data_IF_282437320874
#
_entry.id   IF_282437320874
#
_cell.length_a   1.000
_cell.length_b   1.000
_cell.length_c   1.000
_cell.angle_alpha   90.00
_cell.angle_beta   90.00
_cell.angle_gamma   90.00
#
_symmetry.space_group_name_H-M   'P 1'
#
loop_
_entity.id
_entity.type
_entity.pdbx_description
1 polymer ?
#
# COMPACT_ATOMS: atom_id res chain seq x y z
N UNK A 1 -6.01 9.24 -5.08
CA UNK A 1 -6.47 7.71 -5.85
C UNK A 1 -7.89 7.45 -6.31
N UNK A 2 -8.64 7.10 -4.81
CA UNK A 2 -10.59 7.42 -5.34
C UNK A 2 -11.05 8.22 -6.11
N UNK A 3 -10.42 9.93 -5.40
CA UNK A 3 -11.00 11.37 -6.46
C UNK A 3 -10.47 11.34 -7.81
N UNK A 4 -9.35 11.10 -8.42
CA UNK A 4 -9.19 10.88 -9.42
C UNK A 4 -10.39 9.97 -10.33
N UNK A 5 -10.50 9.11 -9.69
CA UNK A 5 -11.71 8.09 -10.44
C UNK A 5 -12.61 8.45 -10.54
N UNK A 6 -13.43 8.66 -9.31
CA UNK A 6 -14.85 9.07 -9.10
C UNK A 6 -15.59 10.37 -9.23
N UNK A 7 -16.38 10.59 -9.29
CA UNK A 7 -16.60 12.14 -9.62
C UNK A 7 -17.27 12.63 -8.47
N UNK A 8 -17.17 14.41 -8.25
CA UNK A 8 -17.59 15.08 -7.46
C UNK A 8 -19.11 14.88 -6.87
N UNK A 9 -19.94 14.44 -7.84
CA UNK A 9 -21.16 14.23 -7.36
C UNK A 9 -21.20 12.98 -6.65
N UNK A 10 -20.37 12.63 -5.71
CA UNK A 10 -20.16 10.81 -4.53
C UNK A 10 -19.27 11.73 -3.66
N UNK A 11 -19.85 11.59 -2.34
CA UNK A 11 -19.27 12.44 -1.34
C UNK A 11 -18.32 11.18 -1.14
N UNK A 12 -16.97 10.97 -0.65
CA UNK A 12 -16.47 10.52 -0.08
C UNK A 12 -15.30 10.18 1.06
N UNK A 13 -16.11 9.51 2.20
CA UNK A 13 -15.69 9.56 3.58
C UNK A 13 -14.96 8.50 4.11
N UNK A 14 -14.02 8.77 4.41
CA UNK A 14 -12.97 7.54 5.03
C UNK A 14 -12.85 7.93 6.70
N UNK A 15 -12.69 6.46 7.28
CA UNK A 15 -12.80 5.72 8.27
C UNK A 15 -11.25 5.00 8.73
N UNK A 16 -10.42 5.97 9.00
CA UNK A 16 -9.00 4.52 9.02
C UNK A 16 -8.70 4.48 10.45
N UNK A 17 -8.87 3.47 10.96
CA UNK A 17 -8.17 2.93 12.35
C UNK A 17 -7.01 3.53 12.30
N UNK A 18 -6.05 3.92 12.92
CA UNK A 18 -4.49 3.52 12.77
C UNK A 18 -4.20 3.05 13.98
N UNK A 19 -4.66 2.28 14.46
CA UNK A 19 -4.08 0.72 15.68
C UNK A 19 -4.50 -0.54 14.80
N UNK A 20 -5.27 -0.41 13.29
CA UNK A 20 -5.44 -1.87 13.10
C UNK A 20 -4.13 -2.58 12.93
N UNK A 21 -4.09 -3.60 12.81
CA UNK A 21 -3.23 -4.87 12.62
C UNK A 21 -2.44 -4.69 11.12
N UNK A 22 -1.43 -5.38 11.17
CA UNK A 22 -0.73 -5.53 9.75
C UNK A 22 -1.65 -7.09 9.11
N UNK A 23 -1.67 -6.67 7.86
CA UNK A 23 -1.94 -7.82 7.21
C UNK A 23 -1.06 -8.41 5.78
N UNK A 24 -0.33 -9.74 5.61
CA UNK A 24 0.29 -9.97 4.71
C UNK A 24 -0.48 -10.08 3.48
N UNK A 25 -0.18 -9.13 2.37
CA UNK A 25 -1.22 -8.56 0.95
C UNK A 25 -0.50 -8.25 0.20
N UNK A 26 -0.38 -8.69 -0.96
CA UNK A 26 0.35 -7.39 -2.15
C UNK A 26 -0.58 -6.51 -1.74
N UNK A 27 0.01 -5.61 -1.98
CA UNK A 27 -0.36 -3.80 -2.17
C UNK A 27 -1.10 -3.71 -3.57
N UNK A 28 -0.94 -4.55 -4.24
CA UNK A 28 -1.75 -4.41 -6.15
C UNK A 28 -2.61 -5.02 -5.11
N UNK A 29 -2.86 -6.14 -4.76
CA UNK A 29 -3.98 -7.01 -4.59
C UNK A 29 -4.71 -6.35 -3.99
N UNK A 30 -4.45 -5.17 -2.82
CA UNK A 30 -5.38 -4.51 -1.73
C UNK A 30 -5.98 -3.37 -2.75
N UNK A 31 -4.97 -2.43 -3.39
CA UNK A 31 -5.57 -1.47 -4.90
C UNK A 31 -6.45 -2.45 -5.47
N UNK A 32 -6.35 -3.38 -6.28
CA UNK A 32 -7.28 -3.71 -6.96
C UNK A 32 -8.69 -4.34 -5.90
N UNK A 33 -8.83 -4.61 -5.29
CA UNK A 33 -10.08 -4.89 -4.22
C UNK A 33 -10.69 -3.82 -4.01
N UNK A 34 -10.19 -2.01 -3.26
CA UNK A 34 -10.56 -1.10 -3.20
C UNK A 34 -11.12 -0.36 -3.93
N UNK A 35 -10.26 -0.38 -5.49
CA UNK A 35 -10.68 -0.15 -6.41
C UNK A 35 -11.94 -1.10 -7.45
N UNK A 36 -12.33 -1.91 -7.07
CA UNK A 36 -13.28 -2.45 -7.95
C UNK A 36 -14.40 -2.27 -6.46
N UNK A 37 -14.46 -2.28 -5.66
CA UNK A 37 -15.34 -1.92 -4.70
C UNK A 37 -15.95 -0.65 -4.56
N UNK A 38 -14.74 0.31 -4.94
CA UNK A 38 -15.41 2.01 -5.10
C UNK A 38 -16.23 2.05 -6.26
N UNK A 39 -15.46 1.27 -7.79
CA UNK A 39 -16.25 1.32 -8.87
C UNK A 39 -17.75 0.81 -8.99
N UNK A 40 -17.46 -0.05 -7.79
CA UNK A 40 -19.24 -0.81 -7.99
C UNK A 40 -19.73 -0.17 -7.01
N UNK A 41 -19.28 0.62 -6.25
CA UNK A 41 -20.80 1.59 -4.94
C UNK A 41 -20.89 2.82 -6.32
N UNK A 42 -19.70 3.82 -7.06
CA UNK A 42 -20.06 4.62 -7.73
C UNK A 42 -20.77 4.49 -9.14
N UNK A 43 -20.88 3.16 -9.44
CA UNK A 43 -22.25 2.41 -10.66
C UNK A 43 -23.45 2.21 -9.83
N UNK A 44 -23.73 2.02 -8.03
CA UNK A 44 -24.90 1.91 -7.78
C UNK A 44 -25.17 3.34 -7.35
N UNK A 45 -24.63 4.38 -7.75
CA UNK A 45 -25.37 6.30 -7.67
C UNK A 45 -24.56 6.86 -8.92
N UNK A 46 -24.13 6.20 -9.62
CA UNK A 46 -24.33 6.75 -11.07
C UNK A 46 -25.44 8.10 -11.54
N UNK A 47 -26.28 7.79 -10.99
CA UNK A 47 -27.92 8.52 -11.55
C UNK A 47 -28.17 9.48 -10.43
N UNK A 48 -27.85 9.12 -8.95
CA UNK A 48 -29.07 9.49 -7.71
C UNK A 48 -27.46 10.48 -6.95
N UNK A 49 -26.53 10.14 -7.36
CA UNK A 49 -25.48 10.78 -6.45
C UNK A 49 -25.39 9.83 -5.33
N UNK A 50 -24.32 10.64 -4.29
CA UNK A 50 -24.77 9.84 -2.63
C UNK A 50 -23.61 9.73 -2.25
N UNK A 51 -23.30 8.69 -0.87
CA UNK A 51 -22.23 8.64 0.02
C UNK A 51 -21.63 7.41 -0.09
N UNK A 52 -20.09 8.02 -0.76
CA UNK A 52 -19.65 6.13 -0.25
C UNK A 52 -18.64 6.30 0.92
N UNK A 53 -18.37 5.41 1.76
CA UNK A 53 -17.49 5.64 2.50
C UNK A 53 -16.59 4.33 3.05
N UNK A 54 -15.48 4.64 3.56
CA UNK A 54 -14.39 3.72 2.81
C UNK A 54 -13.74 3.85 4.37
N UNK A 55 -14.14 2.23 5.30
CA UNK A 55 -13.60 2.04 6.13
C UNK A 55 -12.40 0.67 6.90
N UNK A 56 -11.84 1.08 7.44
CA UNK A 56 -10.23 0.14 8.26
C UNK A 56 -10.92 0.20 9.21
N UNK A 57 -11.05 -0.95 10.28
CA UNK A 57 -10.64 -1.30 11.36
C UNK A 57 -10.49 -2.59 12.05
N UNK A 58 -9.85 -2.94 12.88
CA UNK A 58 -9.49 -4.73 13.62
C UNK A 58 -10.92 -5.16 14.30
N UNK A 59 -11.27 -6.01 13.59
CA UNK A 59 -12.28 -6.72 14.67
C UNK A 59 -11.93 -8.60 14.89
N UNK A 60 -12.30 -8.89 16.27
CA UNK A 60 -11.70 -10.08 16.65
C UNK A 60 -12.85 -10.94 16.35
N UNK A 61 -12.79 -12.16 15.82
CA UNK A 61 -14.22 -12.68 15.39
C UNK A 61 -13.87 -13.96 16.61
N UNK A 62 -14.99 -14.08 17.12
CA UNK A 62 -15.36 -15.13 18.16
C UNK A 62 -15.60 -16.82 17.40
N UNK A 63 -15.43 -17.23 18.08
CA UNK A 63 -16.17 -18.70 17.70
C UNK A 63 -17.64 -18.92 17.38
N UNK A 64 -17.95 -18.19 18.35
CA UNK A 64 -19.93 -18.47 18.47
C UNK A 64 -20.95 -17.63 17.65
N UNK A 65 -20.20 -16.55 17.12
CA UNK A 65 -20.73 -15.11 15.92
C UNK A 65 -20.28 -15.38 14.77
N UNK A 66 -19.85 -16.64 14.41
CA UNK A 66 -18.91 -16.48 13.03
C UNK A 66 -20.05 -16.87 11.64
N UNK A 67 -20.86 -15.93 11.31
CA UNK A 67 -21.77 -15.70 10.24
C UNK A 67 -21.11 -16.45 8.72
N UNK A 68 -19.71 -16.59 9.38
CA UNK A 68 -18.61 -16.47 8.26
C UNK A 68 -17.74 -17.78 8.09
N UNK A 69 -18.40 -19.17 7.01
CA UNK A 69 -18.37 -20.58 7.20
C UNK A 69 -16.80 -20.35 6.79
N UNK A 70 -15.90 -19.83 6.12
CA UNK A 70 -14.33 -19.73 5.81
C UNK A 70 -13.29 -18.98 7.15
N UNK A 71 -14.21 -18.58 7.90
CA UNK A 71 -13.18 -17.57 8.89
C UNK A 71 -12.30 -18.62 9.95
N UNK A 72 -11.94 -18.60 10.31
CA UNK A 72 -10.89 -19.73 11.78
C UNK A 72 -11.47 -17.81 13.08
N UNK A 73 -11.81 -18.22 14.41
CA UNK A 73 -11.80 -17.43 15.18
C UNK A 73 -9.82 -16.60 15.63
N UNK A 74 -10.33 -15.27 15.45
CA UNK A 74 -9.09 -14.77 15.36
C UNK A 74 -9.24 -13.33 15.40
N UNK A 75 -7.86 -12.26 15.09
CA UNK A 75 -7.87 -11.08 14.67
C UNK A 75 -7.89 -10.61 12.92
N UNK A 76 -8.48 -9.98 12.82
CA UNK A 76 -9.31 -9.37 10.97
C UNK A 76 -8.96 -8.07 10.79
N UNK A 77 -8.52 -7.42 10.10
CA UNK A 77 -8.46 -6.21 9.37
C UNK A 77 -9.62 -6.49 8.53
N UNK A 78 -10.99 -5.44 8.92
CA UNK A 78 -11.55 -5.46 8.25
C UNK A 78 -11.98 -4.47 7.09
N UNK A 79 -11.78 -4.27 6.20
CA UNK A 79 -12.11 -2.82 5.41
C UNK A 79 -13.11 -3.29 4.84
N UNK A 80 -14.25 -2.17 5.00
CA UNK A 80 -15.56 -2.07 4.89
C UNK A 80 -15.72 -0.75 3.53
N UNK A 81 -16.60 -1.14 2.03
CA UNK A 81 -16.91 -0.30 1.53
C UNK A 81 -18.49 -0.41 1.64
N UNK A 82 -18.97 1.05 2.08
CA UNK A 82 -20.57 0.93 2.09
C UNK A 82 -20.45 2.39 0.84
N UNK A 83 -21.83 2.34 0.07
CA UNK A 83 -22.53 3.41 -0.62
C UNK A 83 -24.06 3.49 -0.39
N UNK A 84 -24.46 4.51 -0.62
CA UNK A 84 -26.23 4.89 -0.62
C UNK A 84 -26.39 4.52 -1.52
N UNK A 85 -26.54 3.73 -2.92
CA UNK A 85 -26.98 3.58 -4.14
C UNK A 85 -28.40 2.41 -3.98
N UNK A 86 -28.58 2.26 -5.35
CA UNK A 86 -29.50 1.43 -5.26
C UNK A 86 -29.88 -0.04 -4.98
N UNK A 87 -28.91 -0.73 -4.41
CA UNK A 87 -28.47 -1.85 -3.73
C UNK A 87 -28.81 -3.31 -4.48
N UNK A 88 -28.95 -3.81 -3.70
CA UNK A 88 -28.80 -5.42 -4.93
C UNK A 88 -29.98 -6.46 -4.46
N UNK A 89 -31.02 -6.74 -5.00
CA UNK A 89 -31.87 -7.92 -4.51
C UNK A 89 -31.37 -9.09 -4.14
N UNK A 90 -32.03 -9.78 -3.27
CA UNK A 90 -32.17 -11.11 -2.37
C UNK A 90 -31.91 -12.04 -3.63
N UNK A 91 -32.00 -11.91 -4.86
CA UNK A 91 -31.98 -13.21 -5.77
C UNK A 91 -30.61 -12.98 -6.49
N UNK A 92 -30.08 -11.53 -6.65
CA UNK A 92 -29.17 -11.51 -6.79
C UNK A 92 -27.87 -11.69 -6.06
N UNK A 93 -27.87 -11.51 -4.64
CA UNK A 93 -26.67 -11.69 -3.53
C UNK A 93 -25.77 -12.55 -3.79
N UNK A 94 -26.86 -13.96 -3.90
CA UNK A 94 -25.71 -15.40 -4.19
C UNK A 94 -25.08 -15.17 -5.34
N UNK A 95 -25.59 -14.43 -6.41
CA UNK A 95 -24.78 -14.91 -7.55
C UNK A 95 -23.18 -13.64 -7.88
N UNK A 96 -24.19 -12.57 -7.28
CA UNK A 96 -22.86 -11.54 -6.98
C UNK A 96 -21.11 -11.67 -7.22
N UNK A 97 -20.89 -12.41 -6.91
CA UNK A 97 -19.08 -13.21 -6.80
C UNK A 97 -19.04 -14.24 -8.45
N UNK A 98 -20.05 -14.31 -8.62
CA UNK A 98 -20.25 -15.62 -10.16
C UNK A 98 -19.13 -14.92 -10.95
N UNK A 99 -18.14 -15.13 -11.54
CA UNK A 99 -17.80 -14.56 -13.09
C UNK A 99 -18.36 -14.00 -13.96
N UNK A 100 -18.31 -13.33 -14.68
CA UNK A 100 -19.39 -12.61 -15.48
C UNK A 100 -20.73 -12.16 -15.55
N UNK A 101 -21.05 -12.69 -14.09
CA UNK A 101 -22.62 -12.16 -13.81
C UNK A 101 -22.40 -10.20 -13.48
N UNK A 102 -23.83 -9.93 -13.89
CA UNK A 102 -23.82 -8.34 -13.90
C UNK A 102 -25.12 -7.82 -14.63
N UNK A 103 -25.76 -7.13 -13.53
CA UNK A 103 -27.23 -6.30 -13.74
C UNK A 103 -26.70 -5.43 -14.28
N UNK A 104 -26.17 -4.77 -15.19
CA UNK A 104 -25.96 -3.64 -15.57
C UNK A 104 -25.98 -3.95 -17.15
N UNK A 105 -26.27 -3.35 -17.61
CA UNK A 105 -27.04 -3.22 -19.32
C UNK A 105 -25.41 -3.68 -20.16
N UNK A 106 -25.72 -3.96 -21.39
CA UNK A 106 -24.66 -4.41 -22.48
C UNK A 106 -23.48 -3.39 -22.49
N UNK A 107 -22.47 -4.01 -22.18
CA UNK A 107 -21.34 -2.67 -21.78
C UNK A 107 -20.76 -2.44 -20.92
N UNK A 108 -21.32 -1.88 -19.92
CA UNK A 108 -21.70 -1.11 -18.22
C UNK A 108 -20.71 -1.81 -17.55
N UNK A 109 -20.58 -2.97 -18.28
CA UNK A 109 -19.55 -3.96 -16.63
C UNK A 109 -19.36 -5.69 -17.22
N UNK A 110 -18.32 -6.02 -16.37
CA UNK A 110 -17.48 -6.65 -17.21
C UNK A 110 -17.83 -8.21 -16.49
N UNK A 111 -18.57 -8.09 -15.12
CA UNK A 111 -18.84 -8.85 -13.76
C UNK A 111 -17.82 -9.42 -13.61
N UNK A 112 -16.89 -8.79 -13.56
CA UNK A 112 -15.28 -9.97 -13.15
C UNK A 112 -15.39 -9.12 -11.84
N UNK A 113 -15.60 -7.87 -11.48
CA UNK A 113 -15.05 -6.74 -10.46
C UNK A 113 -15.01 -8.12 -9.13
N UNK A 114 -16.03 -8.46 -8.47
CA UNK A 114 -16.31 -8.86 -7.37
C UNK A 114 -16.01 -10.59 -7.17
N UNK A 115 -16.00 -11.38 -8.76
CA UNK A 115 -15.45 -12.59 -8.48
C UNK A 115 -13.86 -12.37 -8.19
N UNK A 116 -13.27 -11.19 -8.62
CA UNK A 116 -11.74 -11.23 -8.73
C UNK A 116 -11.19 -10.54 -6.90
N UNK A 117 -12.24 -9.79 -6.48
CA UNK A 117 -12.25 -9.12 -5.02
C UNK A 117 -12.34 -10.98 -4.21
N UNK A 118 -13.41 -11.42 -4.41
CA UNK A 118 -13.28 -12.91 -3.66
C UNK A 118 -12.60 -13.61 -3.54
N UNK A 119 -11.66 -13.77 -5.45
CA UNK A 119 -10.65 -14.60 -5.52
C UNK A 119 -9.06 -14.20 -4.87
N UNK A 120 -8.90 -12.41 -4.62
CA UNK A 120 -7.52 -12.15 -4.27
C UNK A 120 -7.85 -12.35 -2.33
N UNK A 121 -8.82 -12.50 -1.91
CA UNK A 121 -9.34 -12.29 -0.62
C UNK A 121 -9.18 -13.63 -0.07
N UNK A 122 -10.03 -14.84 -1.00
CA UNK A 122 -9.43 -16.53 -0.43
C UNK A 122 -8.29 -16.70 -0.31
N UNK A 123 -7.45 -16.29 -1.60
CA UNK A 123 -5.66 -16.54 -1.52
C UNK A 123 -4.99 -15.89 -0.48
N UNK A 124 -5.54 -14.77 0.51
CA UNK A 124 -5.06 -14.11 1.09
C UNK A 124 -6.10 -14.68 2.71
N UNK A 125 -6.49 -16.11 2.75
CA UNK A 125 -7.17 -16.95 3.83
C UNK A 125 -8.22 -15.90 4.46
N UNK A 126 -8.81 -14.79 3.34
CA UNK A 126 -9.69 -13.96 4.22
C UNK A 126 -11.11 -14.64 3.72
N UNK A 127 -11.83 -13.38 3.90
CA UNK A 127 -13.26 -13.77 3.06
C UNK A 127 -14.22 -12.22 2.86
N UNK A 128 -15.60 -12.56 2.77
CA UNK A 128 -15.99 -11.37 1.85
C UNK A 128 -17.80 -11.52 2.41
N UNK A 129 -18.11 -10.42 3.23
CA UNK A 129 -19.68 -10.28 3.11
C UNK A 129 -19.40 -9.22 2.58
N UNK A 130 -21.49 -9.56 2.29
CA UNK A 130 -22.11 -8.34 1.42
C UNK A 130 -23.69 -8.01 2.33
N UNK A 131 -23.80 -7.46 2.51
CA UNK A 131 -24.56 -6.65 3.37
C UNK A 131 -25.14 -5.49 2.03
N UNK A 132 -27.13 -6.09 1.47
CA UNK A 132 -27.26 -4.80 0.75
C UNK A 132 -28.85 -5.20 0.78
N UNK A 133 -29.85 -4.07 1.07
CA UNK A 133 -31.50 -4.03 0.55
C UNK A 133 -31.50 -3.14 -0.72
N UNK A 134 -32.61 -3.19 -1.51
CA UNK A 134 -32.80 -2.53 -2.82
C UNK A 134 -33.00 -1.31 -2.10
N UNK A 135 -32.46 -0.19 -2.75
CA UNK A 135 -33.19 1.21 -2.32
C UNK A 135 -32.15 1.67 -0.94
N UNK A 136 -31.84 0.90 -0.26
CA UNK A 136 -30.78 1.30 1.03
C UNK A 136 -28.94 1.39 0.73
N UNK A 137 -28.71 0.74 -0.66
CA UNK A 137 -27.01 0.95 -0.44
C UNK A 137 -26.61 -0.56 -0.24
N UNK A 138 -25.22 -0.52 -0.02
CA UNK A 138 -24.41 -1.87 -0.53
C UNK A 138 -23.73 -1.50 0.35
N UNK A 139 -23.00 -2.70 1.71
CA UNK A 139 -22.32 -2.47 2.42
C UNK A 139 -21.09 -3.76 1.95
N UNK A 140 -19.88 -4.01 1.51
CA UNK A 140 -18.87 -5.03 1.40
C UNK A 140 -18.00 -4.79 2.70
N UNK A 141 -17.53 -6.06 3.11
CA UNK A 141 -17.19 -6.06 4.25
C UNK A 141 -15.69 -7.10 3.79
N UNK A 142 -14.45 -7.06 3.67
CA UNK A 142 -13.55 -7.94 3.30
C UNK A 142 -12.55 -8.18 4.93
N UNK A 143 -12.61 -9.17 5.27
CA UNK A 143 -11.65 -9.38 6.26
C UNK A 143 -10.25 -10.24 5.76
N UNK A 144 -9.37 -9.63 6.33
CA UNK A 144 -7.48 -10.19 6.29
C UNK A 144 -7.21 -10.63 7.19
N UNK A 145 -6.95 -11.67 7.42
CA UNK A 145 -6.07 -12.04 9.11
C UNK A 145 -5.46 -11.07 9.47
N UNK A 146 -4.98 -10.78 10.35
CA UNK A 146 -4.32 -9.98 10.67
C UNK A 146 -3.15 -10.66 11.51
N UNK A 147 -1.61 -10.44 11.41
CA UNK A 147 -0.29 -11.66 11.75
C UNK A 147 -0.40 -10.97 13.03
N UNK A 148 -0.58 -12.25 13.85
CA UNK A 148 -0.32 -12.28 15.77
C UNK A 148 1.46 -12.78 15.42
N UNK A 149 2.01 -11.67 16.16
CA UNK A 149 3.25 -11.48 16.41
C UNK A 149 4.00 -10.48 15.57
N UNK A 150 3.15 -9.42 15.31
CA UNK A 150 4.01 -8.41 14.47
C UNK A 150 4.31 -7.39 14.99
N UNK A 151 4.98 -7.81 16.96
CA UNK A 151 5.20 -6.76 17.82
C UNK A 151 6.82 -6.87 17.68
N UNK A 152 7.13 -6.82 16.44
CA UNK A 152 8.74 -5.84 15.86
C UNK A 152 8.49 -5.23 14.39
N UNK A 153 7.24 -5.19 14.00
CA UNK A 153 6.95 -4.22 12.58
C UNK A 153 6.27 -2.96 13.76
N UNK A 154 7.15 -1.68 13.41
CA UNK A 154 7.16 -1.00 13.92
C UNK A 154 5.32 -0.15 13.85
N UNK A 155 4.51 -0.22 14.83
CA UNK A 155 3.43 1.00 15.05
C UNK A 155 4.29 2.31 14.99
N UNK A 156 3.85 2.71 13.69
CA UNK A 156 4.26 4.45 13.75
C UNK A 156 3.08 4.85 14.28
N UNK A 157 3.18 5.58 15.28
CA UNK A 157 2.43 6.56 16.29
C UNK A 157 2.13 7.88 15.34
N UNK A 158 0.96 7.84 15.23
CA UNK A 158 0.32 9.39 14.21
C UNK A 158 0.82 10.36 14.81
N UNK A 159 1.13 10.44 15.92
CA UNK A 159 1.37 11.79 17.19
C UNK A 159 2.95 12.10 17.56
N UNK A 160 3.61 11.34 17.06
CA UNK A 160 5.10 11.79 17.27
C UNK A 160 5.48 12.61 16.01
N UNK A 161 6.27 13.80 16.44
CA UNK A 161 6.72 14.72 15.14
C UNK A 161 7.77 13.49 14.30
N UNK A 162 7.55 13.97 13.40
CA UNK A 162 8.32 12.85 12.31
C UNK A 162 10.15 13.85 12.28
N UNK A 163 10.73 13.32 13.02
CA UNK A 163 12.11 13.79 12.94
C UNK A 163 12.92 13.92 11.90
N UNK A 164 12.69 14.95 11.18
CA UNK A 164 13.64 14.88 9.70
C UNK A 164 15.00 14.98 10.15
N UNK A 165 15.79 15.29 9.28
CA UNK A 165 17.39 15.87 8.85
C UNK A 165 17.50 17.03 8.26
N UNK A 166 18.80 17.47 8.24
CA UNK A 166 19.48 17.90 7.05
C UNK A 166 20.99 17.10 6.39
N UNK A 167 20.12 16.26 6.27
CA UNK A 167 21.77 15.49 5.34
C UNK A 167 21.20 14.83 4.36
N UNK A 168 22.20 14.90 2.85
CA UNK A 168 22.21 14.75 1.58
C UNK A 168 21.44 13.49 1.22
N UNK A 169 20.68 13.24 0.54
CA UNK A 169 19.86 11.87 -0.05
C UNK A 169 20.24 11.74 -1.26
N UNK A 170 21.01 10.62 -2.14
CA UNK A 170 20.72 10.31 -3.67
C UNK A 170 19.62 9.45 -3.68
N UNK A 171 18.40 10.15 -4.49
CA UNK A 171 17.10 9.57 -4.90
C UNK A 171 17.32 8.91 -6.11
N UNK A 172 16.55 7.77 -6.35
CA UNK A 172 16.93 7.02 -7.75
C UNK A 172 15.49 6.33 -7.67
N UNK A 173 14.84 6.62 -9.17
CA UNK A 173 14.02 6.04 -9.05
C UNK A 173 13.68 6.30 -10.81
N UNK A 174 13.34 5.33 -11.58
CA UNK A 174 13.16 5.59 -12.96
C UNK A 174 11.58 6.20 -13.23
N UNK A 175 10.87 6.46 -12.50
CA UNK A 175 9.44 6.87 -12.52
C UNK A 175 9.36 8.79 -12.21
N UNK A 176 9.54 9.80 -13.24
CA UNK A 176 9.63 10.78 -12.66
C UNK A 176 8.86 11.59 -11.62
N UNK A 177 7.44 10.76 -11.76
CA UNK A 177 6.42 11.68 -10.97
C UNK A 177 6.56 11.23 -9.69
N UNK A 178 7.30 9.76 -9.24
CA UNK A 178 7.30 8.87 -7.86
C UNK A 178 8.49 9.86 -7.55
N UNK A 179 9.72 10.05 -8.47
CA UNK A 179 10.86 10.69 -7.68
C UNK A 179 10.46 12.37 -7.21
N UNK A 180 9.68 12.95 -7.90
CA UNK A 180 9.44 14.39 -7.74
C UNK A 180 8.16 14.27 -6.68
N UNK A 181 7.46 13.21 -6.25
CA UNK A 181 6.73 13.16 -4.92
C UNK A 181 7.69 12.82 -3.78
N UNK A 182 8.31 12.17 -3.96
CA UNK A 182 9.30 11.72 -2.93
C UNK A 182 10.70 12.53 -2.24
N UNK A 183 10.70 13.58 -3.37
CA UNK A 183 11.77 14.74 -3.61
C UNK A 183 11.25 15.67 -2.18
N UNK A 184 9.93 15.98 -2.92
CA UNK A 184 9.21 17.24 -2.29
C UNK A 184 8.85 16.69 -0.60
N UNK A 185 8.40 15.15 -0.48
CA UNK A 185 8.26 14.51 0.98
C UNK A 185 9.16 15.18 1.75
N UNK A 186 10.68 14.47 1.17
CA UNK A 186 12.03 14.76 1.68
C UNK A 186 12.59 16.03 2.00
N UNK A 187 12.27 16.83 1.52
CA UNK A 187 12.62 18.24 1.18
C UNK A 187 11.75 18.91 2.68
N UNK A 188 10.79 18.72 2.83
CA UNK A 188 9.64 18.88 3.47
C UNK A 188 10.11 18.30 4.65
N UNK A 189 10.82 17.47 5.12
CA UNK A 189 11.46 16.32 6.31
C UNK A 189 12.85 17.56 6.88
N UNK A 190 13.50 18.16 5.39
CA UNK A 190 14.73 19.11 5.94
C UNK A 190 15.83 18.81 5.02
N UNK A 191 15.82 17.68 4.62
CA UNK A 191 16.38 16.65 3.80
C UNK A 191 17.48 17.74 2.43
N UNK A 192 18.29 17.66 1.99
CA UNK A 192 18.69 18.25 0.93
C UNK A 192 18.84 16.81 -0.33
N UNK A 193 18.30 16.76 -1.39
CA UNK A 193 17.78 15.90 -2.27
C UNK A 193 18.81 16.29 -3.70
N UNK A 194 18.91 15.40 -3.62
CA UNK A 194 19.60 14.98 -5.37
C UNK A 194 19.09 14.00 -5.72
N UNK A 195 18.20 13.65 -6.65
CA UNK A 195 17.47 13.10 -7.59
C UNK A 195 18.42 12.69 -9.02
N UNK A 196 17.65 11.48 -9.58
CA UNK A 196 18.41 10.77 -11.00
C UNK A 196 17.19 9.92 -10.88
N UNK A 197 16.89 9.68 -12.56
CA UNK A 197 16.00 9.04 -13.01
C UNK A 197 16.47 7.55 -13.49
N UNK A 198 17.76 7.53 -13.57
CA UNK A 198 18.10 6.25 -14.07
C UNK A 198 19.57 5.58 -12.98
N UNK A 199 19.57 4.51 -12.83
CA UNK A 199 20.58 3.78 -12.36
C UNK A 199 21.66 4.25 -12.46
N UNK A 200 22.52 4.02 -13.85
CA UNK A 200 23.35 4.40 -14.30
C UNK A 200 23.87 5.88 -13.92
N UNK A 201 23.34 6.78 -14.38
CA UNK A 201 23.50 8.32 -14.01
C UNK A 201 23.48 8.42 -12.61
N UNK A 202 22.44 8.13 -11.66
CA UNK A 202 22.99 7.66 -9.98
C UNK A 202 24.55 7.30 -9.67
N UNK A 203 24.75 6.29 -10.64
CA UNK A 203 26.15 5.68 -10.34
C UNK A 203 27.71 6.65 -10.58
N UNK A 204 27.41 6.98 -12.02
CA UNK A 204 28.49 8.31 -12.20
C UNK A 204 28.18 9.35 -11.15
N UNK A 205 27.12 9.94 -10.80
CA UNK A 205 27.16 11.22 -9.59
C UNK A 205 28.07 10.58 -8.88
N UNK A 206 27.69 9.41 -7.90
CA UNK A 206 28.34 8.94 -6.80
C UNK A 206 29.94 8.83 -7.01
N UNK A 207 30.20 8.20 -8.13
CA UNK A 207 31.72 8.47 -8.71
C UNK A 207 32.19 9.47 -8.96
N UNK A 208 31.59 10.36 -9.11
CA UNK A 208 32.23 11.98 -9.17
C UNK A 208 32.40 12.30 -7.77
N UNK A 209 31.57 12.24 -6.94
CA UNK A 209 31.96 13.05 -5.59
C UNK A 209 31.08 11.99 -4.53
N UNK A 210 32.11 10.45 -4.08
CA UNK A 210 31.43 9.52 -3.46
C UNK A 210 30.97 10.52 -1.56
N UNK A 211 31.53 11.66 -1.38
CA UNK A 211 31.57 11.77 -0.02
C UNK A 211 29.87 13.14 0.05
N UNK A 212 29.46 13.32 -1.39
CA UNK A 212 28.37 14.21 -1.40
C UNK A 212 26.99 14.08 -0.87
N UNK A 213 26.86 12.10 -0.31
CA UNK A 213 25.77 11.54 0.07
C UNK A 213 25.79 11.13 1.69
N UNK A 214 25.01 11.14 2.27
CA UNK A 214 24.97 10.73 3.69
C UNK A 214 23.87 9.48 3.46
N UNK A 215 23.18 9.25 2.91
CA UNK A 215 22.46 7.85 2.52
C UNK A 215 21.63 7.93 0.77
N UNK A 216 21.48 6.70 -0.07
CA UNK A 216 21.17 5.81 -0.83
C UNK A 216 19.83 6.05 -0.73
N UNK A 217 18.36 6.20 -1.67
CA UNK A 217 16.84 5.71 -1.48
C UNK A 217 17.24 5.27 -3.09
N UNK A 218 16.90 4.49 -3.21
CA UNK A 218 16.65 3.91 -4.45
C UNK A 218 15.43 2.69 -4.61
N UNK A 219 15.10 3.06 -5.77
CA UNK A 219 13.84 1.93 -6.33
C UNK A 219 14.80 0.45 -6.59
N UNK A 220 13.68 -0.50 -6.25
CA UNK A 220 14.40 -1.54 -6.44
C UNK A 220 14.47 -2.10 -8.36
N UNK A 221 13.57 -2.08 -8.79
CA UNK A 221 13.13 -2.20 -10.43
C UNK A 221 13.22 -1.08 -10.92
N UNK A 222 14.50 -1.39 -11.58
CA UNK A 222 14.88 -0.01 -12.52
C UNK A 222 15.37 -0.15 -13.96
N UNK A 223 15.07 0.18 -15.08
CA UNK A 223 15.31 0.03 -15.93
C UNK A 223 17.51 -0.16 -16.28
N UNK A 224 18.31 -1.09 -16.85
CA UNK A 224 20.05 -1.45 -17.06
C UNK A 224 20.59 -2.07 -16.06
N UNK A 225 19.96 -1.31 -14.35
CA UNK A 225 20.39 -1.92 -13.12
C UNK A 225 19.54 -2.07 -12.07
N UNK A 226 19.19 -2.46 -11.51
CA UNK A 226 18.13 -2.88 -10.30
C UNK A 226 18.87 -2.08 -9.29
N UNK A 227 17.75 -1.32 -8.02
CA UNK A 227 18.11 -0.96 -7.17
C UNK A 227 19.67 -1.70 -6.13
N UNK A 228 19.03 -3.28 -6.11
CA UNK A 228 20.32 -4.02 -5.42
C UNK A 228 21.70 -4.33 -6.08
N UNK A 229 21.87 -3.91 -7.49
CA UNK A 229 23.26 -3.99 -8.42
C UNK A 229 23.62 -2.88 -8.25
N UNK A 230 22.95 -1.74 -8.06
CA UNK A 230 23.57 -0.35 -8.09
C UNK A 230 23.97 -0.40 -6.18
N UNK A 231 23.44 -0.69 -5.07
CA UNK A 231 23.78 -0.60 -3.91
C UNK A 231 25.23 -1.27 -4.02
N UNK A 232 25.35 -2.59 -4.73
CA UNK A 232 26.27 -3.04 -4.76
C UNK A 232 27.36 -2.39 -5.47
N UNK A 233 27.23 -1.58 -6.29
CA UNK A 233 28.55 -1.01 -6.80
C UNK A 233 28.84 0.73 -6.02
N UNK A 234 27.58 1.02 -5.50
CA UNK A 234 28.45 2.10 -4.75
C UNK A 234 28.66 1.73 -3.30
N UNK A 235 28.55 0.50 -2.75
CA UNK A 235 29.47 -0.04 -1.56
C UNK A 235 30.88 -0.18 -2.02
N UNK A 236 31.17 -0.64 -3.28
CA UNK A 236 32.46 -0.98 -3.46
C UNK A 236 33.42 -0.17 -3.58
N UNK A 237 32.72 0.90 -3.42
CA UNK A 237 33.18 2.93 -4.30
C UNK A 237 33.38 3.34 -1.94
N UNK A 238 32.71 3.34 -1.81
CA UNK A 238 31.80 3.35 -0.62
C UNK A 238 31.28 2.45 0.47
N UNK A 239 32.49 1.34 1.40
CA UNK A 239 31.59 0.72 1.91
C UNK A 239 30.52 0.63 2.87
N UNK A 240 30.40 1.80 3.70
CA UNK A 240 29.68 2.57 5.10
C UNK A 240 28.76 3.43 4.28
N UNK A 241 28.41 3.85 3.16
CA UNK A 241 27.20 4.19 2.48
C UNK A 241 26.08 3.65 3.12
N UNK A 242 25.17 4.23 3.61
CA UNK A 242 23.68 3.57 3.73
C UNK A 242 22.98 3.47 2.92
N UNK A 243 22.39 2.42 2.56
CA UNK A 243 21.31 2.32 1.24
C UNK A 243 19.78 1.64 1.99
N UNK A 244 18.82 2.40 1.41
CA UNK A 244 16.90 2.48 1.66
C UNK A 244 16.99 1.60 0.26
N UNK A 245 16.27 0.51 0.35
CA UNK A 245 15.64 0.10 -1.19
C UNK A 245 14.25 0.05 -1.14
N UNK A 246 13.37 0.75 -2.29
CA UNK A 246 12.24 1.32 -1.69
C UNK A 246 11.91 0.18 -3.12
N UNK A 247 10.55 -0.82 -2.00
CA UNK A 247 10.21 -1.88 -2.98
C UNK A 247 8.52 -2.30 -2.81
N UNK A 248 7.91 -2.79 -4.19
CA UNK A 248 6.39 -3.07 -3.99
C UNK A 248 6.04 -4.16 -3.81
N UNK A 249 7.08 -5.36 -3.93
CA UNK A 249 6.86 -6.71 -3.55
C UNK A 249 7.06 -7.32 -1.83
N UNK A 250 6.75 -7.81 -1.21
CA UNK A 250 6.65 -8.41 -0.41
C UNK A 250 7.89 -9.82 -0.93
N UNK A 251 9.21 -9.21 -1.36
CA UNK A 251 10.02 -10.02 -0.97
C UNK A 251 10.12 -10.66 0.99
N UNK A 252 10.39 -11.65 0.69
CA UNK A 252 10.94 -12.62 2.16
C UNK A 252 11.86 -11.94 2.06
N UNK A 253 12.20 -10.77 2.59
CA UNK A 253 13.48 -10.26 2.55
C UNK A 253 13.75 -10.12 3.86
N UNK A 254 14.45 -11.51 4.19
CA UNK A 254 14.95 -12.05 5.61
C UNK A 254 16.20 -10.82 5.65
N UNK A 255 16.45 -10.37 6.98
CA UNK A 255 17.05 -9.10 7.35
C UNK A 255 19.06 -9.35 6.67
N UNK A 256 19.10 -11.00 6.99
CA UNK A 256 20.41 -11.59 6.43
C UNK A 256 20.74 -11.51 4.92
N UNK A 257 19.30 -11.44 4.49
CA UNK A 257 19.37 -11.40 2.57
C UNK A 257 19.65 -10.47 2.10
N UNK A 258 19.33 -9.22 2.87
CA UNK A 258 19.43 -8.03 2.52
C UNK A 258 20.67 -7.25 2.79
N UNK A 259 21.64 -7.53 3.97
CA UNK A 259 22.91 -7.57 4.19
C UNK A 259 23.91 -7.42 3.17
N UNK A 260 23.46 -9.56 2.44
CA UNK A 260 24.22 -10.02 1.98
C UNK A 260 24.49 -9.46 0.63
N UNK A 261 23.05 -8.37 0.39
CA UNK A 261 23.19 -7.84 -0.86
C UNK A 261 23.48 -6.50 -1.02
N UNK A 262 24.43 -5.90 0.56
CA UNK A 262 24.64 -4.49 0.74
C UNK A 262 23.61 -3.40 1.28
N UNK A 263 22.22 -4.14 1.25
CA UNK A 263 21.03 -3.49 1.55
C UNK A 263 21.30 -3.16 3.09
N UNK A 264 21.01 -1.78 3.63
CA UNK A 264 21.12 -1.22 5.29
C UNK A 264 19.54 -1.71 5.63
N UNK A 265 18.45 -0.61 5.35
CA UNK A 265 17.22 -1.09 4.98
C UNK A 265 16.16 -1.20 4.21
N UNK A 266 15.25 -1.46 4.04
CA UNK A 266 14.26 -1.11 2.78
C UNK A 266 12.66 -1.03 3.31
N UNK A 267 12.19 0.30 2.58
CA UNK A 267 10.68 0.67 2.80
C UNK A 267 9.45 0.26 1.51
N UNK A 268 8.23 -0.22 2.22
CA UNK A 268 7.72 -0.62 0.91
C UNK A 268 7.05 0.68 0.12
N UNK A 269 6.72 0.47 -1.06
CA UNK A 269 6.46 1.27 -1.77
C UNK A 269 4.18 0.66 -1.47
N UNK A 270 3.46 2.17 -1.16
CA UNK A 270 3.82 3.06 -1.64
C UNK A 270 4.64 3.61 -0.24
N UNK A 271 5.53 4.44 -1.01
CA UNK A 271 6.39 5.45 0.20
C UNK A 271 5.72 6.33 1.06
N UNK A 272 5.73 6.14 2.50
CA UNK A 272 5.03 6.88 3.87
C UNK A 272 5.94 7.79 4.00
N UNK A 273 5.68 8.98 4.14
CA UNK A 273 6.53 9.87 4.91
C UNK A 273 7.36 9.22 6.67
N UNK A 274 6.59 8.85 7.19
CA UNK A 274 6.82 8.83 8.47
C UNK A 274 7.84 7.64 8.40
N UNK A 275 7.57 6.58 7.52
CA UNK A 275 8.37 5.25 7.30
C UNK A 275 9.95 5.82 7.05
N UNK A 276 9.76 6.49 5.49
CA UNK A 276 11.20 6.36 5.49
C UNK A 276 12.01 7.50 6.42
N UNK A 277 11.05 8.82 6.69
CA UNK A 277 12.18 9.68 7.57
C UNK A 277 12.55 8.54 8.88
N UNK A 278 11.74 7.70 9.23
CA UNK A 278 12.32 6.66 10.34
C UNK A 278 13.81 5.62 10.06
N UNK A 279 13.18 5.45 8.99
CA UNK A 279 14.51 4.44 8.00
C UNK A 279 15.74 5.25 8.03
N UNK A 280 15.44 6.60 7.71
CA UNK A 280 16.46 7.02 7.22
C UNK A 280 17.18 7.80 8.56
N UNK A 281 16.96 8.08 9.78
CA UNK A 281 17.08 8.49 10.80
C UNK A 281 17.82 7.30 11.58
N UNK A 282 17.05 6.21 11.63
CA UNK A 282 18.28 4.96 12.39
C UNK A 282 19.08 4.45 11.97
N UNK A 283 19.03 4.86 10.01
CA UNK A 283 20.55 4.00 9.44
C UNK A 283 21.46 5.07 9.99
N UNK A 284 21.21 6.58 9.99
CA UNK A 284 22.31 7.70 9.87
C UNK A 284 23.07 7.78 11.59
N UNK A 285 22.21 7.36 12.14
CA UNK A 285 22.19 7.41 13.81
C UNK A 285 22.92 6.04 14.15
N UNK A 286 22.76 5.23 13.45
CA UNK A 286 24.10 3.97 13.87
C UNK A 286 24.93 4.12 12.87
N UNK A 287 25.14 4.83 11.75
CA UNK A 287 26.49 5.20 11.78
C UNK A 287 27.53 6.20 12.07
N UNK A 288 27.01 7.20 13.11
CA UNK A 288 27.73 8.20 13.45
C UNK A 288 27.55 7.52 15.09
N UNK A 289 27.69 6.52 15.42
CA UNK A 289 28.43 5.42 17.04
C UNK A 289 29.59 5.07 16.38
#
# INVERSE_FOLDING_TARGET
MLRSTIPTTIDIHQEVDPECGVVVADPTQIHQIVMNLATNAYHAMEETGGTMTVRLEETRLKPELSSLPNLTPGNYACLIVSDTGKGISRENLDKIFDPYFTTKGTGKGTGLGLAVVKGIVTQSHGDVRVLSEPGQGTEVQVYLPVKENAAGQRHFDPGQPVQGGNEKILLVDDEASIVKMQEQMLDRLGYTVTVRTGSLDALEAFKADPQAFDVVVTDMTMPNMTGVQLAAELKKIRPNIPVVLCTGFSYQVNDEKCKALGIDDFVMKPVIKNEIAATIRKLIDNTNV
#
